data_IF_068847637220
#
_entry.id   IF_068847637220
#
_cell.length_a   1.000
_cell.length_b   1.000
_cell.length_c   1.000
_cell.angle_alpha   90.00
_cell.angle_beta   90.00
_cell.angle_gamma   90.00
#
_symmetry.space_group_name_H-M   'P 1'
#
loop_
_entity.id
_entity.type
_entity.pdbx_description
1 polymer ?
#
# COMPACT_ATOMS: atom_id res chain seq x y z
N UNK A 1 8.71 -40.58 -16.85
CA UNK A 1 8.12 -41.35 -15.85
C UNK A 1 6.16 -41.54 -16.62
N UNK A 2 6.13 -42.42 -16.55
CA UNK A 2 4.64 -42.52 -17.49
C UNK A 2 3.62 -41.94 -15.88
N UNK A 3 2.38 -41.93 -16.26
CA UNK A 3 1.97 -41.19 -15.22
C UNK A 3 0.59 -42.06 -15.21
N UNK A 4 -0.22 -43.04 -14.10
CA UNK A 4 -1.40 -43.27 -14.29
C UNK A 4 -2.95 -42.39 -13.90
N UNK A 5 -3.51 -42.76 -15.06
CA UNK A 5 -4.66 -42.11 -14.91
C UNK A 5 -5.51 -42.51 -13.92
N UNK A 6 -6.46 -41.74 -12.86
CA UNK A 6 -6.61 -42.34 -11.87
C UNK A 6 -8.40 -41.78 -11.81
N UNK A 7 -9.30 -41.49 -10.66
CA UNK A 7 -10.64 -41.06 -10.51
C UNK A 7 -10.41 -39.66 -11.23
N UNK A 8 -11.67 -39.06 -11.63
CA UNK A 8 -12.06 -38.01 -11.65
C UNK A 8 -11.22 -37.10 -12.85
N UNK A 9 -10.07 -37.60 -13.72
CA UNK A 9 -9.45 -37.00 -14.37
C UNK A 9 -7.77 -36.77 -13.66
N UNK A 10 -7.45 -37.24 -12.91
CA UNK A 10 -6.35 -37.03 -11.91
C UNK A 10 -5.82 -38.23 -12.44
N UNK A 11 -4.26 -37.74 -12.69
CA UNK A 11 -3.17 -38.46 -12.95
C UNK A 11 -2.25 -38.60 -12.01
N UNK A 12 -1.32 -39.75 -11.85
CA UNK A 12 -0.71 -39.70 -10.66
C UNK A 12 0.31 -40.53 -10.81
N UNK A 13 1.45 -40.37 -10.08
CA UNK A 13 2.99 -41.47 -9.99
C UNK A 13 3.39 -41.66 -8.89
N UNK A 14 4.20 -42.31 -8.74
CA UNK A 14 5.23 -42.42 -7.38
C UNK A 14 6.39 -42.70 -7.19
N UNK A 15 7.21 -42.11 -7.47
CA UNK A 15 9.18 -42.36 -6.80
C UNK A 15 9.58 -41.58 -6.16
N UNK A 16 10.74 -42.45 -5.69
CA UNK A 16 11.81 -41.45 -4.91
C UNK A 16 12.47 -41.06 -5.51
N UNK A 17 12.46 -39.31 -5.32
CA UNK A 17 13.66 -38.28 -5.72
C UNK A 17 14.45 -37.53 -4.88
N UNK A 18 15.70 -37.91 -5.60
CA UNK A 18 16.12 -36.41 -4.60
C UNK A 18 15.77 -35.04 -3.82
N UNK A 19 16.17 -34.85 -2.95
CA UNK A 19 15.56 -33.37 -2.98
C UNK A 19 16.25 -32.38 -3.82
N UNK A 20 15.10 -31.30 -4.53
CA UNK A 20 15.86 -30.25 -5.51
C UNK A 20 16.26 -31.00 -6.66
N UNK A 21 14.94 -32.17 -6.85
CA UNK A 21 14.79 -32.85 -8.29
C UNK A 21 13.98 -31.95 -8.94
N UNK A 22 13.83 -31.36 -10.07
CA UNK A 22 13.17 -30.74 -11.05
C UNK A 22 12.64 -31.83 -12.00
N UNK A 23 11.40 -31.35 -12.59
CA UNK A 23 10.10 -32.12 -13.27
C UNK A 23 9.09 -30.90 -14.10
N UNK A 24 8.85 -31.81 -14.70
CA UNK A 24 7.85 -31.13 -15.79
C UNK A 24 7.15 -32.02 -16.01
N UNK A 25 5.08 -31.90 -16.14
CA UNK A 25 4.36 -33.06 -16.94
C UNK A 25 4.73 -32.73 -18.64
N UNK A 26 4.42 -33.62 -18.96
CA UNK A 26 4.39 -33.54 -20.54
C UNK A 26 2.95 -34.33 -21.18
N UNK A 27 1.97 -33.64 -21.23
CA UNK A 27 0.57 -33.75 -21.40
C UNK A 27 0.38 -33.48 -22.49
N UNK A 28 -0.27 -34.95 -23.25
CA UNK A 28 -1.11 -35.43 -24.52
C UNK A 28 -2.71 -35.19 -24.31
N UNK A 29 -3.12 -34.30 -25.45
CA UNK A 29 -4.25 -34.04 -25.84
C UNK A 29 -4.55 -35.22 -26.67
N UNK A 30 -6.01 -35.53 -26.76
CA UNK A 30 -6.73 -36.22 -27.56
C UNK A 30 -6.62 -35.85 -29.12
N UNK A 31 -6.79 -34.17 -29.93
CA UNK A 31 -5.76 -34.02 -30.93
C UNK A 31 -4.87 -34.57 -31.51
N UNK A 32 -4.33 -34.70 -30.51
CA UNK A 32 -2.47 -35.51 -30.96
C UNK A 32 -1.18 -34.97 -30.26
N UNK A 33 -1.88 -32.83 -30.35
CA UNK A 33 -0.83 -32.38 -29.81
C UNK A 33 -0.44 -32.79 -28.40
N UNK A 34 1.12 -32.27 -28.17
CA UNK A 34 1.54 -32.52 -26.52
C UNK A 34 2.44 -31.01 -26.23
N UNK A 35 2.07 -30.82 -24.95
CA UNK A 35 2.43 -29.52 -24.68
C UNK A 35 3.33 -30.10 -23.29
N UNK A 36 4.15 -29.28 -22.67
CA UNK A 36 5.19 -29.35 -21.51
C UNK A 36 4.41 -28.35 -20.59
N UNK A 37 4.09 -28.19 -19.08
CA UNK A 37 3.78 -27.50 -18.21
C UNK A 37 4.55 -27.83 -17.04
N UNK A 38 4.84 -26.66 -16.07
CA UNK A 38 4.71 -26.67 -14.86
C UNK A 38 4.10 -27.12 -13.80
N UNK A 39 3.87 -28.07 -13.01
CA UNK A 39 3.12 -27.77 -12.23
C UNK A 39 2.92 -26.68 -11.36
N UNK A 40 1.35 -26.79 -11.53
CA UNK A 40 1.04 -25.89 -11.07
C UNK A 40 0.45 -25.85 -9.68
N UNK A 41 0.81 -27.03 -8.82
CA UNK A 41 0.81 -26.78 -7.54
C UNK A 41 2.47 -26.71 -6.77
N UNK A 42 3.07 -26.38 -7.83
CA UNK A 42 4.81 -26.87 -7.55
C UNK A 42 5.07 -25.10 -6.22
N UNK A 43 5.97 -25.38 -5.04
CA UNK A 43 6.30 -24.70 -4.06
C UNK A 43 7.90 -24.24 -4.05
N UNK A 44 8.38 -24.43 -5.60
CA UNK A 44 9.51 -24.07 -6.11
C UNK A 44 9.96 -24.21 -7.27
N UNK A 45 10.40 -23.87 -8.32
CA UNK A 45 10.98 -23.80 -9.95
C UNK A 45 12.09 -23.43 -10.30
N UNK A 46 12.62 -23.90 -11.01
CA UNK A 46 14.15 -23.06 -11.66
C UNK A 46 14.17 -21.63 -12.12
N UNK A 47 15.17 -21.42 -12.45
CA UNK A 47 15.29 -19.99 -12.93
C UNK A 47 14.11 -19.64 -14.23
N UNK A 48 13.34 -18.85 -14.16
CA UNK A 48 12.34 -18.51 -15.25
C UNK A 48 11.23 -19.17 -15.23
N UNK A 49 10.77 -20.01 -14.50
CA UNK A 49 9.60 -21.15 -14.09
C UNK A 49 9.91 -22.13 -14.95
N UNK A 50 10.77 -22.23 -15.73
CA UNK A 50 10.44 -23.81 -17.06
C UNK A 50 10.51 -24.74 -16.23
N UNK A 51 10.28 -25.20 -15.11
CA UNK A 51 10.50 -26.85 -14.58
C UNK A 51 10.30 -26.60 -13.05
N UNK A 52 9.50 -27.31 -12.45
CA UNK A 52 8.93 -27.35 -10.91
C UNK A 52 10.28 -27.81 -10.25
N UNK A 53 10.17 -27.68 -9.02
CA UNK A 53 11.23 -28.23 -7.93
C UNK A 53 10.72 -29.12 -6.72
N UNK A 54 11.16 -30.19 -6.35
CA UNK A 54 10.93 -30.43 -5.38
C UNK A 54 11.36 -30.23 -4.12
N UNK A 55 11.00 -29.81 -3.27
CA UNK A 55 12.05 -28.97 -2.11
C UNK A 55 11.68 -30.02 -0.72
N UNK A 56 12.50 -30.77 -0.03
CA UNK A 56 12.16 -31.68 1.35
C UNK A 56 11.72 -30.07 2.62
N UNK A 57 10.97 -30.69 3.66
CA UNK A 57 10.68 -29.57 4.83
C UNK A 57 12.05 -29.54 5.56
N UNK A 58 13.60 -30.10 5.20
CA UNK A 58 14.58 -29.84 5.58
C UNK A 58 15.21 -28.24 5.34
N UNK A 59 14.66 -27.87 4.12
CA UNK A 59 15.60 -26.51 3.11
C UNK A 59 14.59 -25.56 3.18
N UNK A 60 12.56 -25.90 3.60
CA UNK A 60 11.91 -24.91 3.50
C UNK A 60 11.59 -24.31 4.94
N UNK A 61 11.84 -25.03 5.67
CA UNK A 61 11.78 -24.65 7.21
C UNK A 61 12.29 -23.82 7.66
N UNK A 62 11.83 -22.35 8.00
CA UNK A 62 12.57 -21.59 8.88
C UNK A 62 13.01 -21.81 10.55
N UNK A 63 14.15 -22.06 10.49
CA UNK A 63 14.61 -22.68 12.12
C UNK A 63 14.20 -21.45 12.89
N UNK A 64 13.24 -21.49 14.25
CA UNK A 64 13.36 -20.45 15.10
C UNK A 64 12.14 -19.71 14.77
N UNK A 65 11.34 -20.08 14.01
CA UNK A 65 10.43 -18.84 13.65
C UNK A 65 8.91 -18.89 14.73
N UNK A 66 9.41 -18.17 15.47
CA UNK A 66 7.99 -17.47 16.31
C UNK A 66 7.07 -16.51 15.58
N UNK A 67 6.18 -17.09 15.51
CA UNK A 67 4.69 -16.26 15.03
C UNK A 67 4.39 -15.09 15.89
N UNK A 68 4.20 -14.05 15.78
CA UNK A 68 3.61 -13.11 16.93
C UNK A 68 1.85 -13.52 16.87
N UNK A 69 1.64 -12.75 18.36
CA UNK A 69 0.13 -13.28 18.38
C UNK A 69 -0.36 -11.96 16.93
N UNK A 70 -1.64 -12.69 16.62
CA UNK A 70 -2.50 -12.32 15.81
C UNK A 70 -3.10 -10.82 16.14
N UNK A 71 -3.09 -10.39 15.40
CA UNK A 71 -4.01 -8.69 15.44
C UNK A 71 -5.04 -8.86 15.37
N UNK A 72 -5.71 -7.75 16.45
CA UNK A 72 -7.31 -8.01 16.60
C UNK A 72 -8.44 -7.27 16.60
N UNK A 73 -7.73 -6.24 15.62
CA UNK A 73 -8.55 -4.76 15.01
C UNK A 73 -7.76 -4.30 13.55
N UNK A 74 -8.08 -4.40 12.67
CA UNK A 74 -7.64 -3.79 11.60
C UNK A 74 -7.12 -2.52 11.54
N UNK A 75 -7.95 -1.50 12.50
CA UNK A 75 -7.89 -0.13 12.44
C UNK A 75 -6.76 0.29 13.71
N UNK A 76 -6.06 -0.91 13.95
CA UNK A 76 -4.65 -0.79 14.54
C UNK A 76 -3.49 -0.84 13.23
N UNK A 77 -3.95 -1.29 12.37
CA UNK A 77 -3.03 -1.35 11.56
C UNK A 77 -2.33 0.26 10.98
N UNK A 78 -0.99 0.18 10.71
CA UNK A 78 -0.88 1.21 9.43
C UNK A 78 0.16 0.26 8.69
N UNK A 79 -0.39 0.15 7.29
CA UNK A 79 0.09 -0.33 5.73
C UNK A 79 1.60 0.75 5.52
N UNK A 80 2.41 0.03 5.19
CA UNK A 80 3.37 0.55 4.13
C UNK A 80 3.43 -0.47 2.91
N UNK A 81 3.96 0.45 2.01
CA UNK A 81 3.75 -0.03 0.13
C UNK A 81 5.50 -0.19 -0.08
N UNK A 82 6.15 -1.34 -0.26
CA UNK A 82 7.69 -1.09 -0.13
C UNK A 82 8.19 -2.11 -1.48
N UNK A 83 8.93 -1.70 -2.56
CA UNK A 83 9.58 -1.82 -3.27
C UNK A 83 10.90 -2.29 -3.17
N UNK A 84 11.86 -3.33 -3.02
CA UNK A 84 13.43 -3.68 -3.49
C UNK A 84 13.62 -5.14 -3.94
N UNK A 85 14.28 -5.01 -5.01
CA UNK A 85 14.82 -6.15 -5.83
C UNK A 85 15.00 -7.54 -5.50
N UNK A 86 15.56 -7.84 -4.34
CA UNK A 86 15.97 -9.63 -3.48
C UNK A 86 15.32 -9.20 -1.63
N UNK A 87 14.46 -10.27 -1.51
CA UNK A 87 14.25 -10.31 -0.07
C UNK A 87 14.89 -10.26 1.33
N UNK A 88 16.31 -10.60 0.54
CA UNK A 88 17.36 -10.38 2.13
C UNK A 88 17.74 -8.75 2.17
N UNK A 89 17.33 -7.63 1.35
CA UNK A 89 17.24 -6.44 1.56
C UNK A 89 16.45 -5.83 2.58
N UNK A 90 15.17 -6.74 2.85
CA UNK A 90 13.91 -6.15 3.34
C UNK A 90 14.26 -6.54 5.00
N UNK A 91 15.06 -7.37 5.92
CA UNK A 91 15.67 -7.65 6.54
C UNK A 91 17.34 -7.68 7.49
N UNK A 92 18.15 -6.55 5.87
CA UNK A 92 19.61 -6.30 6.28
C UNK A 92 19.39 -5.39 7.15
N UNK A 93 19.44 -5.48 8.84
CA UNK A 93 19.65 -4.68 9.89
C UNK A 93 21.09 -3.49 9.97
N UNK A 94 21.38 -2.43 10.39
CA UNK A 94 22.82 -1.65 10.38
C UNK A 94 22.77 -0.93 9.38
N UNK A 95 22.20 -1.02 8.24
CA UNK A 95 22.20 -0.35 6.60
C UNK A 95 21.69 1.44 7.14
N UNK A 96 22.42 2.20 6.32
CA UNK A 96 22.88 3.20 6.23
C UNK A 96 22.90 4.39 5.34
N UNK A 97 22.52 5.50 5.14
CA UNK A 97 22.43 6.90 3.74
C UNK A 97 24.24 7.13 3.83
N UNK A 98 24.44 8.53 2.83
CA UNK A 98 25.53 8.63 2.74
C UNK A 98 26.14 9.83 4.00
N UNK A 99 24.63 10.14 4.71
CA UNK A 99 25.07 10.60 6.32
C UNK A 99 24.68 9.83 7.20
N UNK A 100 24.85 9.00 7.37
CA UNK A 100 24.60 7.84 8.15
C UNK A 100 23.36 7.40 9.27
N UNK A 101 22.65 7.94 8.30
CA UNK A 101 20.78 7.82 9.15
C UNK A 101 20.37 6.53 8.79
N UNK A 102 20.00 5.71 9.85
CA UNK A 102 19.34 4.19 9.46
C UNK A 102 18.45 4.27 7.36
N UNK A 103 18.85 3.05 7.34
CA UNK A 103 17.81 2.80 6.08
C UNK A 103 17.02 1.34 6.20
N UNK A 104 16.57 1.16 5.65
CA UNK A 104 15.71 -0.35 5.56
C UNK A 104 15.10 -0.50 6.50
N UNK A 105 14.82 -1.88 7.23
CA UNK A 105 14.33 -2.34 8.10
C UNK A 105 14.44 -1.20 9.30
N UNK A 106 15.23 -1.12 9.58
CA UNK A 106 15.31 -0.17 10.51
C UNK A 106 14.97 1.28 11.12
N UNK A 107 15.01 1.81 9.45
CA UNK A 107 14.05 2.95 9.50
C UNK A 107 12.74 2.83 9.46
N UNK A 108 12.52 1.23 9.00
CA UNK A 108 10.63 1.01 9.12
C UNK A 108 10.32 1.36 10.58
N UNK A 109 11.44 0.49 11.55
CA UNK A 109 11.10 0.43 12.82
C UNK A 109 11.27 1.90 13.28
N UNK A 110 12.29 2.72 13.20
CA UNK A 110 12.12 3.62 13.80
C UNK A 110 11.49 5.10 13.42
N UNK A 111 9.95 4.99 12.07
CA UNK A 111 8.90 5.20 11.63
C UNK A 111 8.20 4.69 12.60
N UNK A 112 8.17 4.10 13.07
CA UNK A 112 7.15 2.66 13.96
C UNK A 112 5.99 2.47 13.24
N UNK A 113 6.67 1.98 12.06
CA UNK A 113 4.95 1.09 11.45
C UNK A 113 4.65 -0.15 12.01
N UNK A 114 3.19 -0.84 11.30
CA UNK A 114 2.98 -1.74 11.84
C UNK A 114 3.17 -3.01 10.84
N UNK A 115 2.76 -2.98 9.74
CA UNK A 115 2.52 -4.23 8.97
C UNK A 115 3.12 -3.50 7.52
N UNK A 116 3.56 -4.08 6.55
CA UNK A 116 3.92 -3.71 5.08
C UNK A 116 3.14 -4.77 4.47
N UNK A 117 2.77 -4.51 3.49
CA UNK A 117 1.41 -5.54 2.64
C UNK A 117 1.92 -5.67 0.80
N UNK A 118 1.38 -7.14 0.61
CA UNK A 118 1.83 -7.31 -0.79
C UNK A 118 0.05 -7.88 -0.84
N UNK A 119 -0.47 -7.53 -2.17
CA UNK A 119 -2.04 -8.05 -2.96
C UNK A 119 -2.09 -9.14 -2.89
N UNK A 120 -3.32 -9.60 -3.57
CA UNK A 120 -4.87 -8.88 -3.41
C UNK A 120 -6.01 -9.23 -2.84
N UNK A 121 -7.04 -8.53 -2.66
CA UNK A 121 -8.54 -8.90 -2.99
C UNK A 121 -9.21 -9.01 -2.50
N UNK A 122 -10.24 -8.82 -1.33
CA UNK A 122 -11.94 -9.45 -1.60
C UNK A 122 -13.12 -8.29 -1.05
N UNK A 123 -14.73 -8.39 -1.66
CA UNK A 123 -15.39 -7.99 -0.96
C UNK A 123 -16.30 -8.64 -0.46
N UNK A 124 -15.88 -10.07 -0.67
CA UNK A 124 -17.02 -11.17 0.12
C UNK A 124 -16.46 -11.58 1.46
N UNK A 125 -15.53 -11.13 1.93
CA UNK A 125 -14.67 -11.63 3.15
C UNK A 125 -14.70 -11.04 4.50
N UNK A 126 -16.12 -10.12 4.59
CA UNK A 126 -16.33 -9.28 6.05
C UNK A 126 -16.77 -10.28 6.48
N UNK A 127 -16.32 -11.58 7.46
CA UNK A 127 -17.40 -12.49 8.57
C UNK A 127 -17.03 -12.32 9.85
N UNK A 128 -17.28 -12.73 10.77
CA UNK A 128 -16.70 -12.33 11.99
C UNK A 128 -15.13 -13.38 12.48
N UNK A 129 -14.86 -14.35 11.17
CA UNK A 129 -13.35 -14.59 11.30
C UNK A 129 -12.65 -13.77 10.20
N UNK A 130 -12.99 -12.68 9.25
CA UNK A 130 -11.84 -12.43 8.45
C UNK A 130 -12.76 -10.58 8.47
N UNK A 131 -11.66 -9.70 7.90
CA UNK A 131 -12.10 -8.32 7.68
C UNK A 131 -11.39 -7.98 6.33
N UNK A 132 -11.81 -7.65 5.17
CA UNK A 132 -11.01 -7.14 4.05
C UNK A 132 -11.42 -5.87 4.18
N UNK A 133 -9.90 -5.10 3.85
CA UNK A 133 -10.42 -3.44 3.89
C UNK A 133 -9.98 -3.60 2.50
N UNK A 134 -10.09 -2.13 1.94
CA UNK A 134 -10.34 -1.73 0.67
C UNK A 134 -9.71 -0.57 0.49
N UNK A 135 -9.25 0.26 -0.70
CA UNK A 135 -8.36 1.28 -0.73
C UNK A 135 -9.43 2.55 -0.87
N UNK A 136 -9.79 3.60 -0.31
CA UNK A 136 -10.24 4.74 -0.50
C UNK A 136 -10.37 5.54 -0.96
N UNK A 137 -10.17 5.90 -2.31
CA UNK A 137 -10.18 6.68 -3.54
C UNK A 137 -10.96 7.97 -3.05
N UNK A 138 -11.89 8.15 -2.24
CA UNK A 138 -12.88 8.77 -2.18
C UNK A 138 -12.04 9.86 -1.39
N UNK A 139 -11.46 9.85 -0.52
CA UNK A 139 -10.39 10.50 0.65
C UNK A 139 -8.88 11.21 -0.14
N UNK A 140 -8.64 10.34 -0.80
CA UNK A 140 -7.85 10.29 -2.14
C UNK A 140 -7.95 11.27 -3.07
N UNK A 141 -8.81 11.34 -3.66
CA UNK A 141 -9.08 12.24 -4.73
C UNK A 141 -9.71 13.53 -4.23
N UNK A 142 -10.62 13.57 -3.24
CA UNK A 142 -10.80 14.84 -2.38
C UNK A 142 -10.16 15.73 -1.42
N UNK A 143 -9.01 14.79 -0.85
CA UNK A 143 -7.97 15.42 -0.78
C UNK A 143 -6.87 16.33 -1.77
N UNK A 144 -5.96 15.53 -2.43
CA UNK A 144 -4.94 15.48 -3.07
C UNK A 144 -5.26 15.93 -4.79
N UNK A 145 -6.80 16.13 -4.78
CA UNK A 145 -7.52 15.37 -6.46
C UNK A 145 -7.42 15.16 -7.31
N UNK A 146 -8.08 15.08 -8.21
CA UNK A 146 -8.59 13.45 -9.22
C UNK A 146 -7.32 13.00 -9.84
N UNK A 147 -6.87 11.57 -9.70
CA UNK A 147 -5.76 11.33 -10.16
C UNK A 147 -5.39 10.67 -11.65
N UNK A 148 -6.36 10.96 -12.46
CA UNK A 148 -6.41 10.95 -13.77
C UNK A 148 -6.32 12.42 -14.19
N UNK A 149 -6.38 13.46 -13.64
CA UNK A 149 -6.67 14.63 -14.06
C UNK A 149 -5.08 15.22 -13.33
N UNK A 150 -3.94 15.17 -13.82
CA UNK A 150 -3.12 15.71 -13.10
C UNK A 150 -2.81 17.22 -12.32
N UNK A 151 -3.81 18.27 -13.14
CA UNK A 151 -3.40 19.54 -12.64
C UNK A 151 -4.58 19.85 -11.55
N UNK A 152 -5.78 19.02 -11.38
CA UNK A 152 -6.98 19.05 -10.64
C UNK A 152 -6.22 19.30 -9.18
N UNK A 153 -7.20 19.96 -8.69
CA UNK A 153 -6.79 20.18 -7.02
C UNK A 153 -7.81 19.44 -6.29
N UNK A 154 -7.84 19.09 -4.54
CA UNK A 154 -8.20 18.95 -4.28
C UNK A 154 -8.47 19.95 -2.67
N UNK A 155 -9.23 19.58 -1.64
CA UNK A 155 -9.30 20.02 -0.66
C UNK A 155 -8.20 20.70 0.14
N UNK A 156 -7.04 20.02 0.51
CA UNK A 156 -5.66 20.42 0.42
C UNK A 156 -4.78 21.37 -0.31
N UNK A 157 -5.19 21.67 -1.71
CA UNK A 157 -4.98 22.07 -2.64
C UNK A 157 -6.02 23.45 -2.87
N UNK A 158 -6.92 23.67 -1.87
CA UNK A 158 -8.38 24.81 -2.11
C UNK A 158 -9.23 24.73 -2.80
N UNK A 159 -9.36 23.62 -3.70
CA UNK A 159 -10.46 23.29 -3.97
C UNK A 159 -11.95 23.23 -3.68
N UNK A 160 -12.50 24.55 -3.78
CA UNK A 160 -13.91 24.71 -3.11
C UNK A 160 -15.10 23.41 -2.91
N UNK A 161 -16.12 23.29 -2.04
CA UNK A 161 -16.79 22.78 -1.78
C UNK A 161 -16.63 21.13 -1.75
N UNK A 162 -15.41 20.65 -1.08
CA UNK A 162 -15.00 19.76 -0.80
C UNK A 162 -14.89 18.92 0.80
N UNK A 163 -15.09 19.73 1.73
CA UNK A 163 -15.68 19.93 3.04
C UNK A 163 -16.21 18.94 3.59
N UNK A 164 -17.55 18.82 2.99
CA UNK A 164 -18.38 17.92 3.05
C UNK A 164 -17.60 16.45 2.98
N UNK A 165 -17.06 16.39 1.77
CA UNK A 165 -16.64 15.12 1.29
C UNK A 165 -15.32 14.66 2.00
N UNK A 166 -14.78 15.66 3.02
CA UNK A 166 -13.38 15.37 3.52
C UNK A 166 -13.80 15.18 4.63
N UNK A 167 -15.08 15.39 5.56
CA UNK A 167 -15.12 15.26 6.55
C UNK A 167 -16.14 13.91 6.80
N UNK A 168 -17.30 14.12 6.07
CA UNK A 168 -17.54 12.24 5.76
C UNK A 168 -16.20 11.36 5.86
N UNK A 169 -15.37 11.56 4.82
CA UNK A 169 -14.37 10.39 5.03
C UNK A 169 -13.44 10.62 6.17
N UNK A 170 -13.32 11.40 6.98
CA UNK A 170 -12.52 11.31 8.26
C UNK A 170 -13.67 10.68 8.94
N UNK A 171 -14.66 10.53 9.39
CA UNK A 171 -15.66 9.83 10.41
C UNK A 171 -15.90 8.72 9.71
N UNK A 172 -15.09 7.62 8.95
CA UNK A 172 -15.34 6.91 8.31
C UNK A 172 -16.15 6.11 7.17
N UNK A 173 -16.14 7.40 6.74
CA UNK A 173 -17.14 7.66 4.69
C UNK A 173 -18.20 6.72 5.14
N UNK A 174 -19.08 7.28 6.19
CA UNK A 174 -20.59 6.26 6.31
C UNK A 174 -21.77 6.21 5.27
N UNK A 175 -21.26 7.65 4.68
CA UNK A 175 -22.81 7.78 3.69
C UNK A 175 -24.36 7.86 3.83
N UNK A 176 -24.24 8.50 5.42
CA UNK A 176 -25.60 8.52 6.13
C UNK A 176 -26.83 8.74 4.87
N UNK A 177 -28.08 8.37 5.00
CA UNK A 177 -29.31 9.06 4.14
C UNK A 177 -29.36 10.63 4.86
N UNK A 178 -29.50 11.48 3.54
CA UNK A 178 -29.68 12.70 3.37
C UNK A 178 -28.39 13.82 3.50
N UNK A 179 -27.03 13.12 3.26
CA UNK A 179 -26.14 13.56 3.61
C UNK A 179 -25.80 14.74 2.21
N UNK A 180 -25.54 15.92 2.62
CA UNK A 180 -25.42 17.04 1.34
C UNK A 180 -24.64 16.36 0.14
N UNK A 181 -25.10 16.90 -1.18
CA UNK A 181 -24.86 16.73 -2.65
C UNK A 181 -23.10 16.64 -2.54
N UNK A 182 -22.36 16.15 -2.94
CA UNK A 182 -21.39 16.41 -3.17
C UNK A 182 -20.27 15.76 -2.15
N UNK A 183 -20.76 15.06 -0.85
CA UNK A 183 -20.18 14.85 0.39
C UNK A 183 -20.32 13.55 0.43
N UNK A 184 -20.76 12.69 -0.62
CA UNK A 184 -20.43 10.84 -0.80
C UNK A 184 -19.31 10.40 -1.12
N UNK A 185 -18.80 9.74 -0.64
CA UNK A 185 -18.04 8.79 -0.83
C UNK A 185 -18.07 7.90 -1.94
N UNK A 186 -17.42 7.87 -2.62
CA UNK A 186 -17.18 7.27 -4.21
C UNK A 186 -16.14 6.18 -4.34
N UNK A 187 -16.27 5.09 -4.82
CA UNK A 187 -15.23 4.62 -5.99
C UNK A 187 -14.83 4.95 -6.98
N UNK A 188 -15.85 6.01 -7.73
CA UNK A 188 -15.67 6.59 -9.04
C UNK A 188 -17.02 5.68 -9.93
N UNK A 189 -17.37 4.65 -9.90
CA UNK A 189 -18.63 4.41 -10.30
C UNK A 189 -19.53 4.22 -9.31
N UNK A 190 -19.39 4.23 -8.21
CA UNK A 190 -21.14 3.99 -7.00
C UNK A 190 -20.66 4.36 -5.77
N UNK A 191 -21.62 4.76 -5.10
CA UNK A 191 -21.69 5.14 -3.28
C UNK A 191 -21.47 4.04 -3.22
N UNK A 192 -20.00 4.00 -2.07
CA UNK A 192 -19.46 2.99 -1.23
C UNK A 192 -20.30 2.91 -0.21
N UNK A 193 -20.32 1.77 0.88
CA UNK A 193 -21.19 1.17 1.73
C UNK A 193 -20.32 0.41 2.57
N UNK A 194 -19.68 0.76 3.32
CA UNK A 194 -18.49 -0.37 4.21
C UNK A 194 -19.42 -0.63 5.74
N UNK A 195 -19.24 -2.08 6.14
CA UNK A 195 -19.99 -2.09 7.19
C UNK A 195 -19.56 -1.37 8.42
N UNK A 196 -17.80 -0.71 8.15
CA UNK A 196 -17.42 -0.20 9.63
C UNK A 196 -16.02 0.55 9.01
N UNK A 197 -15.84 1.68 9.92
CA UNK A 197 -14.26 2.15 8.84
C UNK A 197 -13.09 1.50 9.15
N UNK A 198 -12.89 0.02 9.82
CA UNK A 198 -12.05 -1.36 9.73
C UNK A 198 -11.77 -1.73 8.17
N UNK A 199 -13.18 -1.32 7.68
CA UNK A 199 -12.27 -1.80 6.16
C UNK A 199 -11.95 -0.99 4.93
N UNK A 200 -11.66 0.19 5.69
CA UNK A 200 -11.25 1.73 4.60
C UNK A 200 -10.28 1.82 5.19
N UNK A 201 -9.18 1.82 3.87
CA UNK A 201 -7.86 2.48 3.74
C UNK A 201 -7.79 3.33 3.20
N UNK A 202 -7.35 4.45 3.98
CA UNK A 202 -7.39 5.94 3.81
C UNK A 202 -5.68 5.86 3.49
N UNK A 203 -5.79 7.21 1.86
CA UNK A 203 -4.44 6.99 2.05
C UNK A 203 -4.38 8.09 1.19
N UNK A 204 -3.34 8.93 0.52
CA UNK A 204 -3.01 9.90 -0.51
C UNK A 204 -2.07 9.62 -1.56
N UNK A 205 -1.20 8.60 -1.49
CA UNK A 205 -0.23 8.05 -2.40
C UNK A 205 0.15 6.92 -2.30
N UNK A 206 -0.31 6.31 -3.24
CA UNK A 206 0.52 4.59 -3.72
C UNK A 206 1.45 4.25 -4.72
N UNK A 207 1.95 3.19 -5.28
CA UNK A 207 2.84 3.23 -6.63
C UNK A 207 2.16 3.38 -7.87
N UNK A 208 0.90 3.31 -7.45
CA UNK A 208 0.28 3.93 -8.77
C UNK A 208 -0.23 5.71 -9.34
N UNK A 209 -0.08 5.89 -10.41
CA UNK A 209 -0.15 7.35 -10.76
C UNK A 209 1.00 8.37 -10.19
N UNK A 210 1.03 9.73 -9.62
CA UNK A 210 1.71 10.54 -9.69
C UNK A 210 1.79 10.27 -7.87
N UNK A 211 3.09 9.90 -7.58
CA UNK A 211 3.58 10.68 -6.05
C UNK A 211 2.90 12.28 -5.55
N UNK A 212 2.49 12.19 -4.64
CA UNK A 212 1.73 13.34 -3.85
C UNK A 212 2.57 14.75 -4.40
N UNK A 213 4.11 14.50 -3.71
CA UNK A 213 5.18 15.23 -4.24
C UNK A 213 4.52 15.99 -5.67
N UNK A 214 4.94 15.20 -6.73
CA UNK A 214 4.80 15.45 -8.02
C UNK A 214 3.35 15.83 -8.56
N UNK A 215 1.90 15.05 -8.03
CA UNK A 215 0.79 15.36 -8.13
C UNK A 215 0.55 17.07 -7.55
N UNK A 216 1.35 17.96 -6.28
CA UNK A 216 1.16 18.99 -6.17
C UNK A 216 2.05 20.08 -6.68
N UNK A 217 3.35 19.15 -7.05
CA UNK A 217 3.95 20.48 -8.33
C UNK A 217 2.92 20.93 -9.04
N UNK A 218 2.10 19.95 -10.08
CA UNK A 218 1.63 20.00 -11.40
C UNK A 218 0.03 20.75 -10.60
N UNK A 219 -0.38 19.96 -10.02
CA UNK A 219 -1.49 20.69 -9.34
C UNK A 219 -1.38 22.34 -8.81
N UNK A 220 -0.69 22.35 -7.77
CA UNK A 220 -0.08 24.30 -7.91
C UNK A 220 0.18 25.06 -8.48
N UNK A 221 1.33 24.34 -9.17
CA UNK A 221 2.42 25.09 -10.02
C UNK A 221 2.93 25.00 -11.55
N UNK A 222 2.08 24.37 -12.09
CA UNK A 222 1.94 23.46 -13.11
C UNK A 222 2.98 22.56 -13.36
N UNK A 223 3.56 21.80 -14.41
CA UNK A 223 4.39 20.96 -14.67
C UNK A 223 6.47 20.95 -14.16
N UNK A 224 6.30 22.08 -13.34
CA UNK A 224 7.73 22.29 -12.64
C UNK A 224 7.89 21.27 -12.13
N UNK A 225 9.27 20.92 -11.89
CA UNK A 225 10.14 19.78 -11.02
C UNK A 225 10.51 20.84 -9.88
N UNK A 226 11.19 19.86 -8.93
CA UNK A 226 11.35 20.23 -7.41
C UNK A 226 12.69 21.31 -7.42
N UNK A 227 13.42 21.16 -8.63
CA UNK A 227 14.81 22.29 -9.08
C UNK A 227 14.09 23.46 -9.38
N UNK A 228 12.72 23.27 -10.02
CA UNK A 228 12.40 24.53 -10.32
C UNK A 228 11.29 25.56 -9.75
N UNK A 229 11.46 25.05 -8.52
CA UNK A 229 10.16 25.70 -7.42
C UNK A 229 10.84 26.61 -6.89
N UNK A 230 10.58 28.21 -6.65
CA UNK A 230 11.32 29.03 -5.56
C UNK A 230 10.98 28.20 -4.39
N UNK A 231 11.64 28.88 -3.30
CA UNK A 231 11.70 28.53 -1.70
C UNK A 231 10.36 28.89 -0.99
N UNK A 232 9.27 29.73 -1.52
CA UNK A 232 8.03 29.62 -1.18
C UNK A 232 6.95 28.64 -1.70
N UNK A 233 7.51 28.50 -2.79
CA UNK A 233 6.71 27.24 -3.76
C UNK A 233 6.64 25.83 -3.03
N UNK A 234 7.92 26.03 -3.06
CA UNK A 234 8.55 24.46 -1.86
C UNK A 234 7.82 24.37 -0.60
N UNK A 235 7.58 25.17 0.17
CA UNK A 235 7.10 25.60 1.45
C UNK A 235 5.96 25.07 1.34
N UNK A 236 5.01 25.75 0.43
CA UNK A 236 3.35 25.71 0.10
C UNK A 236 3.09 24.66 -0.19
N UNK A 237 4.03 23.59 -1.38
CA UNK A 237 3.99 22.34 -0.95
C UNK A 237 4.05 21.65 -0.15
N UNK A 238 5.16 21.56 0.70
CA UNK A 238 5.56 20.93 1.60
C UNK A 238 4.18 20.80 3.13
N UNK A 239 3.78 22.25 3.26
CA UNK A 239 2.54 22.76 3.73
C UNK A 239 1.35 21.69 3.45
N UNK A 240 0.91 21.74 2.36
CA UNK A 240 -0.10 21.37 1.57
C UNK A 240 0.16 19.42 1.91
N UNK A 241 0.89 19.36 1.55
CA UNK A 241 1.72 17.66 1.84
C UNK A 241 1.29 17.38 3.00
N UNK A 242 1.42 17.97 4.33
CA UNK A 242 1.30 17.66 5.50
C UNK A 242 -0.27 17.58 5.89
N UNK A 243 -0.67 18.50 5.44
CA UNK A 243 -2.29 18.58 5.84
C UNK A 243 -3.08 17.24 4.58
N UNK A 244 -2.42 16.83 3.91
CA UNK A 244 -3.17 15.48 3.26
C UNK A 244 -2.82 14.77 3.88
N UNK A 245 -1.49 14.37 4.48
CA UNK A 245 -1.41 13.30 5.68
C UNK A 245 -1.80 13.46 7.05
N UNK A 246 -1.97 14.78 7.34
CA UNK A 246 -3.29 14.86 8.73
C UNK A 246 -4.25 14.39 8.60
N UNK A 247 -5.14 14.64 7.35
CA UNK A 247 -5.85 14.09 7.30
C UNK A 247 -6.62 12.51 7.17
N UNK A 248 -5.08 12.17 6.72
CA UNK A 248 -4.80 10.62 6.43
C UNK A 248 -4.86 10.22 7.80
N UNK A 249 -3.83 10.57 8.76
CA UNK A 249 -3.94 9.93 9.34
C UNK A 249 -4.42 9.93 10.82
N UNK A 250 -4.92 11.29 10.80
CA UNK A 250 -6.38 11.38 12.08
C UNK A 250 -7.56 10.71 11.42
N UNK A 251 -7.99 10.42 10.22
CA UNK A 251 -9.42 9.88 9.88
C UNK A 251 -9.50 8.38 10.63
N UNK A 252 -10.66 8.28 10.96
CA UNK A 252 -11.11 6.89 10.91
C UNK A 252 -11.04 5.86 10.24
N UNK A 253 -10.41 4.55 10.23
CA UNK A 253 -10.11 3.58 9.34
C UNK A 253 -8.43 3.04 9.49
N UNK A 254 -8.22 2.25 8.62
CA UNK A 254 -6.82 2.07 8.19
C UNK A 254 -6.07 3.07 7.97
N UNK A 255 -4.46 3.54 7.90
CA UNK A 255 -4.38 4.53 7.44
C UNK A 255 -2.75 3.65 6.39
N UNK A 256 -2.82 4.42 5.09
CA UNK A 256 -1.72 3.61 4.48
C UNK A 256 -0.94 4.99 3.58
N UNK A 257 0.63 5.01 4.04
CA UNK A 257 1.08 5.47 2.27
C UNK A 257 2.39 5.00 2.13
N UNK A 258 2.79 5.40 0.45
CA UNK A 258 3.91 4.73 0.26
C UNK A 258 5.34 5.54 1.03
N UNK A 259 6.02 4.50 0.47
CA UNK A 259 7.49 4.81 1.18
C UNK A 259 8.03 5.93 0.27
N UNK A 260 8.51 6.58 1.06
CA UNK A 260 9.31 7.94 0.47
C UNK A 260 8.24 9.24 0.58
N UNK A 261 7.13 8.65 0.35
CA UNK A 261 5.94 9.87 0.58
C UNK A 261 6.20 11.50 1.99
N UNK A 262 6.65 10.52 3.01
CA UNK A 262 7.24 11.09 4.17
C UNK A 262 8.14 12.24 3.99
N UNK A 263 9.26 11.33 3.34
CA UNK A 263 10.19 12.86 2.51
C UNK A 263 10.26 13.22 1.03
N UNK A 264 8.46 13.30 0.51
CA UNK A 264 8.26 13.87 -0.76
C UNK A 264 8.62 13.37 -1.51
N UNK A 265 8.94 12.17 -1.53
CA UNK A 265 9.44 11.27 -3.07
C UNK A 265 9.13 11.43 -4.17
N UNK A 266 9.91 12.26 -4.90
CA UNK A 266 9.49 11.95 -6.87
C UNK A 266 9.86 11.06 -7.65
N UNK A 267 8.49 10.78 -8.13
CA UNK A 267 9.42 9.71 -9.41
C UNK A 267 9.31 10.51 -10.97
N UNK A 268 10.16 12.25 -10.93
CA UNK A 268 10.15 13.04 -12.23
C UNK A 268 8.83 13.11 -13.22
N UNK A 269 7.86 12.93 -11.90
CA UNK A 269 6.29 13.33 -12.83
C UNK A 269 5.72 12.25 -13.70
N UNK A 270 6.71 11.04 -13.56
CA UNK A 270 5.91 9.87 -13.97
C UNK A 270 4.42 8.73 -13.15
N UNK A 271 3.78 9.28 -13.90
CA UNK A 271 2.28 8.91 -13.26
C UNK A 271 2.41 7.14 -13.58
N UNK A 272 3.21 6.31 -14.65
CA UNK A 272 2.44 4.92 -14.65
C UNK A 272 4.39 4.03 -14.49
N UNK A 273 5.15 4.21 -13.65
CA UNK A 273 6.26 4.13 -13.47
C UNK A 273 6.78 2.41 -13.48
N UNK A 274 5.39 1.31 -13.81
CA UNK A 274 5.74 -0.06 -13.43
C UNK A 274 6.85 -0.45 -14.03
N UNK A 275 7.22 -0.14 -15.37
CA UNK A 275 8.43 -0.72 -15.90
C UNK A 275 9.61 0.76 -16.28
N UNK A 276 9.95 1.91 -15.56
CA UNK A 276 10.33 2.72 -15.50
C UNK A 276 11.87 2.77 -15.16
N UNK A 277 12.05 1.39 -14.57
CA UNK A 277 13.15 1.24 -13.64
C UNK A 277 13.66 1.80 -12.68
N UNK A 278 14.96 1.35 -12.10
CA UNK A 278 15.56 2.18 -10.94
C UNK A 278 15.73 3.16 -10.82
N UNK A 279 16.02 4.91 -11.66
CA UNK A 279 16.19 5.88 -12.01
C UNK A 279 15.09 6.54 -11.44
N UNK A 280 13.87 6.43 -11.98
CA UNK A 280 12.54 6.48 -11.74
C UNK A 280 12.12 6.07 -10.33
N UNK A 281 12.36 4.74 -9.82
CA UNK A 281 11.41 4.38 -8.74
C UNK A 281 11.85 4.12 -8.03
N UNK A 282 13.54 4.23 -7.80
CA UNK A 282 14.34 4.41 -6.68
C UNK A 282 14.36 5.22 -5.22
N UNK A 283 13.91 4.52 -3.88
CA UNK A 283 13.78 5.43 -2.81
C UNK A 283 14.81 6.20 -3.10
N UNK A 284 15.27 7.72 -2.84
CA UNK A 284 16.22 8.53 -2.43
C UNK A 284 16.42 8.52 -1.28
N UNK A 285 17.11 7.56 -0.03
CA UNK A 285 17.36 8.09 0.98
C UNK A 285 18.11 8.83 1.40
N UNK A 286 18.30 10.06 0.41
CA UNK A 286 19.67 11.07 0.69
C UNK A 286 18.54 12.09 0.56
N UNK A 287 17.48 12.14 -0.36
CA UNK A 287 16.21 13.04 0.47
C UNK A 287 15.88 13.67 1.45
N UNK A 288 16.42 13.08 2.64
CA UNK A 288 16.15 13.54 3.74
C UNK A 288 17.74 14.08 4.53
N UNK A 289 18.05 14.42 3.35
CA UNK A 289 19.06 15.83 3.51
C UNK A 289 19.21 16.81 3.61
N UNK A 290 17.73 16.96 2.65
CA UNK A 290 17.66 18.47 2.64
C UNK A 290 16.40 18.90 4.04
N UNK A 291 16.53 19.68 4.94
CA UNK A 291 16.37 19.56 6.10
C UNK A 291 14.21 19.99 6.31
N UNK A 292 14.13 20.55 4.83
CA UNK A 292 12.92 20.43 4.90
C UNK A 292 11.93 19.26 4.59
N UNK A 293 12.66 18.67 4.06
CA UNK A 293 11.96 17.30 3.63
C UNK A 293 12.22 15.81 5.00
N UNK A 294 13.30 16.38 5.65
CA UNK A 294 13.62 15.93 7.07
C UNK A 294 12.63 15.93 8.16
N UNK A 295 12.02 17.15 7.92
CA UNK A 295 10.93 18.08 9.11
C UNK A 295 9.79 17.60 8.64
N UNK A 296 9.45 17.05 7.09
CA UNK A 296 8.15 16.84 6.59
C UNK A 296 8.24 14.82 7.20
N UNK A 297 9.40 14.56 7.26
CA UNK A 297 9.34 13.09 7.47
C UNK A 297 9.02 12.67 9.28
N UNK A 298 9.60 13.97 10.36
CA UNK A 298 9.43 14.31 11.02
C UNK A 298 8.03 14.66 11.80
N UNK A 299 7.87 15.15 11.43
CA UNK A 299 6.16 15.45 10.62
C UNK A 299 5.01 14.05 11.09
N UNK A 300 5.55 13.70 9.58
CA UNK A 300 4.68 12.47 9.87
C UNK A 300 4.83 11.16 10.87
N UNK A 301 5.93 11.45 11.13
CA UNK A 301 6.47 10.50 12.29
C UNK A 301 5.47 10.71 13.44
N UNK A 302 5.49 12.25 14.14
CA UNK A 302 4.30 12.48 14.84
C UNK A 302 3.16 11.96 14.86
N UNK A 303 2.79 12.51 13.40
CA UNK A 303 1.42 11.78 13.33
C UNK A 303 0.62 10.55 13.84
N UNK A 304 1.90 9.40 13.20
CA UNK A 304 1.76 8.43 13.60
C UNK A 304 1.92 7.92 14.88
N UNK A 305 2.84 9.05 15.72
CA UNK A 305 3.08 8.43 17.14
C UNK A 305 1.79 9.16 17.68
N UNK A 306 1.12 10.37 17.62
CA UNK A 306 -0.38 10.52 17.84
C UNK A 306 -1.41 9.57 17.82
N UNK A 307 -1.63 9.11 16.31
CA UNK A 307 -2.95 7.93 15.90
C UNK A 307 -2.26 6.67 16.80
N UNK A 308 -1.32 6.18 17.07
CA UNK A 308 -1.03 5.15 17.76
C UNK A 308 -1.33 5.26 19.30
N UNK A 309 -0.98 6.51 20.16
CA UNK A 309 -1.54 6.84 21.37
C UNK A 309 -2.81 7.29 21.78
N UNK A 310 -3.36 7.60 20.54
CA UNK A 310 -4.74 7.86 20.95
C UNK A 310 -5.47 6.68 20.31
N UNK A 311 -6.25 5.48 21.57
CA UNK A 311 -7.36 5.41 20.55
C UNK A 311 -8.32 5.14 20.01
N UNK A 312 -8.73 6.49 20.28
CA UNK A 312 -10.24 6.92 19.88
C UNK A 312 -10.20 7.36 18.17
N UNK A 313 -8.91 7.38 18.02
CA UNK A 313 -8.91 7.41 16.20
C UNK A 313 -8.64 6.37 15.39
N UNK A 314 -8.16 5.28 16.09
CA UNK A 314 -8.70 3.49 15.67
C UNK A 314 -10.07 3.29 16.09
N UNK A 315 -11.34 4.00 16.13
CA UNK A 315 -12.56 3.15 17.00
C UNK A 315 -12.66 2.76 15.00
N UNK A 316 -13.36 1.36 14.72
CA UNK A 316 -13.94 0.86 13.78
C UNK A 316 -15.39 1.51 13.58
N UNK A 317 -16.11 0.78 14.80
CA UNK A 317 -17.50 0.75 14.54
C UNK A 317 -18.50 2.46 14.90
N UNK A 318 -19.35 2.40 13.54
CA UNK A 318 -19.66 3.65 13.43
C UNK A 318 -20.37 4.07 14.43
N UNK A 319 -21.48 2.95 15.32
CA UNK A 319 -21.96 3.56 16.13
C UNK A 319 -21.27 4.17 17.79
N UNK A 320 -20.54 3.74 17.41
CA UNK A 320 -19.18 4.17 18.54
C UNK A 320 -18.41 5.91 18.08
N UNK A 321 -17.93 5.51 16.80
CA UNK A 321 -17.62 6.74 16.26
C UNK A 321 -18.72 8.40 16.51
N UNK A 322 -19.91 7.74 16.04
CA UNK A 322 -21.23 8.89 16.16
C UNK A 322 -21.24 8.97 17.24
N UNK A 323 -21.30 8.80 18.30
CA UNK A 323 -21.23 9.05 19.59
C UNK A 323 -20.01 9.77 20.36
N UNK A 324 -19.15 9.99 19.61
CA UNK A 324 -18.26 10.19 20.21
C UNK A 324 -17.46 11.62 19.58
N UNK A 325 -17.71 11.77 17.93
CA UNK A 325 -17.39 12.41 16.81
C UNK A 325 -18.22 13.87 16.92
N UNK A 326 -18.02 14.81 16.08
CA UNK A 326 -18.72 16.12 16.71
C UNK A 326 -17.97 16.55 15.25
N UNK A 327 -18.52 16.77 14.09
CA UNK A 327 -18.14 18.13 13.42
C UNK A 327 -19.01 19.39 13.95
N UNK A 328 -18.07 20.41 13.75
CA UNK A 328 -18.70 22.19 14.87
C UNK A 328 -17.95 22.70 13.72
#
# INVERSE_FOLDING_TARGET
>A
MEMRLGEKGVWNATEKVPSSAAYIYRVSFADGTTNDSADPYARASVVNGRRSVILSNAVTTVKDFRRMAPFTKNTDAGIFEAHRGKYFGMIKHGTKNSKGKATGVDYLKELGVTHVQIQPNAYELDIHNSTVAFFNDSIRDGLKGFVFSTEDTGFASSKPNTEGLILNNMLGCQNPEGISKGSFCTNGNANVKYGNAGQIVNYVEIHDNLTLNDKLNVSLFGKKTDDELDAAQKTEKITVSKLDDSAVFLAHGVSEFQVGQEMLRTKGGDENSYNAGDDTNKLDWDRPNDAEYADNAQYMRGLIKIRKRNAVLRVGAYGTINKNAKVV
#
